data_IF_353134439259
#
_entry.id   IF_353134439259
#
_cell.length_a   1.000
_cell.length_b   1.000
_cell.length_c   1.000
_cell.angle_alpha   90.00
_cell.angle_beta   90.00
_cell.angle_gamma   90.00
#
_symmetry.space_group_name_H-M   'P 1'
#
loop_
_entity.id
_entity.type
_entity.pdbx_description
1 polymer ?
#
# COMPACT_ATOMS: atom_id res chain seq x y z
N UNK A 1 26.21 0.79 -15.31
CA UNK A 1 25.28 1.82 -15.05
C UNK A 1 23.85 1.45 -14.54
N UNK A 2 23.81 2.12 -13.47
CA UNK A 2 22.73 1.69 -12.95
C UNK A 2 21.22 2.40 -13.53
N UNK A 3 20.60 1.93 -13.66
CA UNK A 3 19.09 2.19 -14.30
C UNK A 3 18.17 2.92 -13.31
N UNK A 4 18.44 4.37 -13.41
CA UNK A 4 17.73 5.01 -12.19
C UNK A 4 16.51 5.13 -12.38
N UNK A 5 15.81 4.59 -13.39
CA UNK A 5 14.04 4.39 -13.36
C UNK A 5 13.62 2.96 -12.46
N UNK A 6 14.54 2.03 -12.73
CA UNK A 6 14.40 0.50 -12.25
C UNK A 6 14.10 1.12 -10.32
N UNK A 7 15.69 2.13 -10.47
CA UNK A 7 15.94 2.32 -8.32
C UNK A 7 14.74 2.57 -8.17
N UNK A 8 13.70 3.80 -8.78
CA UNK A 8 12.91 4.50 -8.59
C UNK A 8 11.54 3.75 -8.10
N UNK A 9 11.79 3.14 -8.88
CA UNK A 9 10.30 1.79 -9.08
C UNK A 9 10.53 1.20 -7.95
N UNK A 10 11.79 0.27 -7.74
CA UNK A 10 12.12 -0.37 -6.55
C UNK A 10 11.46 0.61 -4.93
N UNK A 11 12.27 1.52 -5.20
CA UNK A 11 12.11 2.14 -4.25
C UNK A 11 10.34 2.68 -3.44
N UNK A 12 9.66 2.93 -4.83
CA UNK A 12 8.23 3.53 -4.58
C UNK A 12 8.06 1.97 -4.17
N UNK A 13 7.99 0.84 -4.54
CA UNK A 13 7.49 -0.33 -4.29
C UNK A 13 7.58 -0.96 -3.22
N UNK A 14 8.60 -1.21 -2.30
CA UNK A 14 9.17 -1.30 -0.94
C UNK A 14 8.39 -0.27 0.05
N UNK A 15 7.90 1.39 -0.84
CA UNK A 15 7.56 1.72 0.63
C UNK A 15 5.78 1.49 0.55
N UNK A 16 5.05 1.47 -0.79
CA UNK A 16 4.08 1.05 -0.71
C UNK A 16 3.76 -0.61 -0.01
N UNK A 17 4.88 -1.15 -0.58
CA UNK A 17 4.59 -2.85 0.01
C UNK A 17 4.41 -3.15 1.81
N UNK A 18 5.04 -1.85 2.62
CA UNK A 18 5.63 -1.75 3.87
C UNK A 18 4.38 -0.95 4.40
N UNK A 19 4.05 -0.10 3.95
CA UNK A 19 2.44 0.49 4.03
C UNK A 19 1.34 -0.95 4.40
N UNK A 20 1.06 -1.11 3.19
CA UNK A 20 0.41 -2.37 3.06
C UNK A 20 0.19 -3.49 4.12
N UNK A 21 1.70 -3.94 4.50
CA UNK A 21 1.87 -5.06 5.24
C UNK A 21 1.28 -4.71 6.69
N UNK A 22 1.51 -3.11 6.99
CA UNK A 22 1.36 -2.49 8.87
C UNK A 22 -0.24 -2.86 8.73
N UNK A 23 -0.88 -2.04 7.56
CA UNK A 23 -2.52 -1.72 7.42
C UNK A 23 -2.78 -2.94 7.56
N UNK A 24 -2.73 -4.10 6.85
CA UNK A 24 -3.42 -5.69 6.44
C UNK A 24 -3.12 -5.73 8.27
N UNK A 25 -1.84 -5.81 9.25
CA UNK A 25 -1.63 -6.76 9.96
C UNK A 25 -2.60 -5.70 11.27
N UNK A 26 -2.86 -4.23 10.67
CA UNK A 26 -3.96 -3.96 11.95
C UNK A 26 -5.21 -3.63 11.59
N UNK A 27 -5.72 -3.83 10.22
CA UNK A 27 -6.70 -3.73 9.76
C UNK A 27 -7.76 -4.91 9.06
N UNK A 28 -6.90 -6.07 9.26
CA UNK A 28 -7.37 -6.81 8.29
C UNK A 28 -9.10 -7.18 8.61
N UNK A 29 -9.73 -7.60 7.58
CA UNK A 29 -11.56 -8.07 8.16
C UNK A 29 -11.80 -6.30 8.43
N UNK A 30 -11.88 -5.34 8.22
CA UNK A 30 -12.56 -4.53 8.79
C UNK A 30 -12.35 -3.94 7.43
N UNK A 31 -14.06 -3.26 7.13
CA UNK A 31 -14.30 -2.45 5.68
C UNK A 31 -13.57 -1.97 5.03
N UNK A 32 -13.81 -1.94 3.61
CA UNK A 32 -13.05 -1.70 2.78
C UNK A 32 -12.69 0.22 2.82
N UNK A 33 -13.81 1.17 3.52
CA UNK A 33 -13.28 2.46 4.12
C UNK A 33 -12.55 2.50 4.78
N UNK A 34 -12.60 1.64 6.20
CA UNK A 34 -11.59 1.82 6.93
C UNK A 34 -10.76 1.51 6.53
N UNK A 35 -10.12 0.35 5.86
CA UNK A 35 -9.20 -0.10 5.31
C UNK A 35 -8.17 0.85 4.23
N UNK A 36 -8.72 1.42 3.60
CA UNK A 36 -8.11 2.66 2.54
C UNK A 36 -8.36 3.87 3.13
N UNK A 37 -9.38 4.35 4.56
CA UNK A 37 -8.17 5.27 5.41
C UNK A 37 -6.91 5.38 5.70
N UNK A 38 -6.83 4.20 6.32
CA UNK A 38 -5.35 3.56 6.93
C UNK A 38 -4.71 3.45 6.14
N UNK A 39 -4.42 2.69 4.65
CA UNK A 39 -3.32 3.17 3.44
C UNK A 39 -3.33 4.68 3.44
N UNK A 40 -4.34 5.56 3.32
CA UNK A 40 -3.37 6.68 3.02
C UNK A 40 -3.20 7.32 4.34
N UNK A 41 -3.57 7.55 5.09
CA UNK A 41 -2.96 7.84 6.78
C UNK A 41 -1.29 7.74 6.93
N UNK A 42 -0.98 6.60 6.64
CA UNK A 42 0.02 5.37 6.21
C UNK A 42 0.92 6.62 5.38
N UNK A 43 0.46 5.97 4.02
CA UNK A 43 0.97 6.68 2.95
C UNK A 43 1.57 8.22 2.87
N UNK A 44 0.77 9.30 3.22
CA UNK A 44 1.01 10.45 3.77
C UNK A 44 1.78 10.67 5.04
N UNK A 45 2.01 9.78 6.18
CA UNK A 45 2.69 9.86 6.80
C UNK A 45 4.51 9.36 6.66
N UNK A 46 4.38 8.48 5.43
CA UNK A 46 6.31 8.37 4.71
C UNK A 46 6.18 9.17 3.34
N UNK A 47 5.36 10.56 3.52
CA UNK A 47 5.74 11.37 1.90
C UNK A 47 5.23 10.33 1.05
N UNK A 48 4.36 9.66 0.50
CA UNK A 48 4.51 8.56 -0.60
C UNK A 48 3.01 9.42 -1.22
N UNK A 49 3.30 9.72 -2.32
CA UNK A 49 1.84 9.86 -3.19
C UNK A 49 1.27 9.22 -3.16
N UNK A 50 -0.12 8.83 -2.99
CA UNK A 50 -0.77 7.92 -2.97
C UNK A 50 -1.43 7.35 -4.49
N UNK A 51 -1.43 6.20 -5.17
CA UNK A 51 -2.05 6.20 -6.29
C UNK A 51 -3.55 5.37 -6.19
N UNK A 52 -4.14 5.84 -6.51
CA UNK A 52 -5.72 5.68 -6.25
C UNK A 52 -6.13 3.90 -6.80
N UNK A 53 -5.38 3.53 -8.16
CA UNK A 53 -5.26 2.10 -8.00
C UNK A 53 -4.99 0.80 -7.43
N UNK A 54 -3.74 1.32 -6.69
CA UNK A 54 -3.19 0.75 -5.80
C UNK A 54 -3.74 0.24 -4.29
N UNK A 55 -4.26 1.73 -3.80
CA UNK A 55 -4.71 2.12 -2.60
C UNK A 55 -6.16 1.43 -2.69
N UNK A 56 -6.80 1.36 -3.63
CA UNK A 56 -8.21 0.52 -3.85
C UNK A 56 -7.94 -1.04 -3.59
N UNK A 57 -7.14 -1.15 -4.81
CA UNK A 57 -7.04 -2.74 -4.79
C UNK A 57 -6.39 -3.43 -3.23
N UNK A 58 -5.45 -2.67 -2.69
CA UNK A 58 -4.92 -3.01 -1.39
C UNK A 58 -5.71 -3.19 -0.13
N UNK A 59 -6.88 -1.86 0.02
CA UNK A 59 -7.83 -1.92 0.66
C UNK A 59 -8.87 -3.14 -0.03
N UNK A 60 -9.05 -3.84 -0.84
CA UNK A 60 -10.02 -4.96 -1.28
C UNK A 60 -9.60 -6.34 -0.28
N UNK A 61 -8.28 -6.34 -0.86
CA UNK A 61 -7.28 -7.00 -0.68
C UNK A 61 -7.38 -7.60 0.76
N UNK A 62 -6.71 -6.36 1.56
CA UNK A 62 -6.86 -6.95 3.40
C UNK A 62 -8.20 -7.12 3.93
N UNK A 63 -9.14 -6.09 3.39
CA UNK A 63 -10.67 -5.88 3.93
C UNK A 63 -10.77 -7.44 3.63
N UNK A 64 -11.02 -8.44 2.67
CA UNK A 64 -11.01 -9.71 2.36
C UNK A 64 -9.71 -10.85 3.00
N UNK A 65 -8.93 -10.01 4.01
CA UNK A 65 -7.73 -10.94 4.95
C UNK A 65 -7.13 -11.04 4.07
N UNK A 66 -6.72 -11.26 2.96
CA UNK A 66 -6.00 -11.60 1.70
C UNK A 66 -4.53 -10.33 2.08
N UNK A 67 -3.23 -10.97 1.82
CA UNK A 67 -2.12 -10.32 1.68
C UNK A 67 -2.07 -9.43 0.17
N UNK A 68 -2.08 -8.60 -0.02
CA UNK A 68 -1.88 -7.85 -1.40
C UNK A 68 -0.50 -7.65 -1.40
N UNK A 69 0.12 -8.29 -3.03
CA UNK A 69 1.40 -7.99 -3.50
C UNK A 69 1.51 -6.73 -4.99
N UNK A 70 2.11 -6.20 -4.91
CA UNK A 70 2.26 -4.73 -5.99
C UNK A 70 2.85 -6.08 -7.35
N UNK A 71 2.08 -5.43 -8.16
CA UNK A 71 2.15 -6.10 -9.20
C UNK A 71 3.63 -5.56 -9.95
#
# INVERSE_FOLDING_TARGET
MIDLEAEIQRFVRVQYQGVFDRVHDSHARRPVPAVRQAILDELRQAGTTPRKDLVDGAAEAISAGNPYTLP
#
